data_IF_071189648956
#
_entry.id   IF_071189648956
#
_cell.length_a   1.000
_cell.length_b   1.000
_cell.length_c   1.000
_cell.angle_alpha   90.00
_cell.angle_beta   90.00
_cell.angle_gamma   90.00
#
_symmetry.space_group_name_H-M   'P 1'
#
loop_
_entity.id
_entity.type
_entity.pdbx_description
1 polymer ?
#
# COMPACT_ATOMS: atom_id res chain seq x y z
N UNK A 1 12.25 57.16 -18.25
CA UNK A 1 11.22 57.23 -16.95
C UNK A 1 11.49 55.58 -16.66
N UNK A 2 12.30 55.15 -15.63
CA UNK A 2 12.26 53.84 -15.54
C UNK A 2 11.24 53.39 -13.93
N UNK A 3 9.96 52.80 -14.61
CA UNK A 3 9.33 52.53 -13.63
C UNK A 3 9.96 51.09 -12.51
N UNK A 4 9.95 51.18 -11.55
CA UNK A 4 11.26 50.28 -10.54
C UNK A 4 9.81 49.28 -9.66
N UNK A 5 9.48 48.20 -10.26
CA UNK A 5 7.99 47.70 -9.31
C UNK A 5 8.89 46.97 -8.06
N UNK A 6 8.22 47.44 -6.90
CA UNK A 6 8.41 47.36 -5.44
C UNK A 6 8.09 46.44 -5.72
N UNK A 7 8.05 44.71 -5.46
CA UNK A 7 7.88 43.67 -5.16
C UNK A 7 7.38 44.00 -3.64
N UNK A 8 6.00 44.17 -3.04
CA UNK A 8 5.85 44.23 -1.62
C UNK A 8 5.20 42.51 -1.20
N UNK A 9 6.78 42.10 -0.56
CA UNK A 9 7.72 40.69 0.07
C UNK A 9 6.55 40.54 1.44
N UNK A 10 5.10 40.98 1.87
CA UNK A 10 3.99 41.16 3.12
C UNK A 10 3.36 40.12 3.60
N UNK A 11 3.43 38.73 2.82
CA UNK A 11 2.19 37.89 2.97
C UNK A 11 3.42 36.29 3.27
N UNK A 12 4.40 36.42 4.09
CA UNK A 12 4.98 35.23 4.76
C UNK A 12 4.41 35.35 6.01
N UNK A 13 3.11 35.74 6.58
CA UNK A 13 2.75 35.23 7.56
C UNK A 13 2.10 33.69 7.94
N UNK A 14 2.69 32.58 8.24
CA UNK A 14 1.68 30.93 8.12
C UNK A 14 0.16 31.09 8.72
N UNK A 15 0.53 32.14 10.03
CA UNK A 15 -1.21 32.06 10.27
C UNK A 15 -2.25 32.49 8.95
N UNK A 16 -1.44 33.56 8.35
CA UNK A 16 -2.23 33.68 6.93
C UNK A 16 -2.68 32.54 5.89
N UNK A 17 -1.73 31.75 5.85
CA UNK A 17 -1.91 30.03 4.86
C UNK A 17 -3.30 29.82 5.14
N UNK A 18 -3.07 29.79 6.75
CA UNK A 18 -4.30 28.54 7.40
C UNK A 18 -5.23 29.08 6.96
N UNK A 19 -5.86 30.43 7.37
CA UNK A 19 -6.78 31.36 7.14
C UNK A 19 -7.24 31.06 5.72
N UNK A 20 -6.29 31.14 4.66
CA UNK A 20 -6.53 31.32 3.39
C UNK A 20 -7.11 29.94 3.41
N UNK A 21 -6.09 28.89 3.83
CA UNK A 21 -6.87 27.47 2.87
C UNK A 21 -8.29 26.91 3.76
N UNK A 22 -8.44 27.48 5.10
CA UNK A 22 -9.88 26.88 5.41
C UNK A 22 -10.86 27.81 4.42
N UNK A 23 -10.72 29.00 4.42
CA UNK A 23 -11.63 29.94 3.30
C UNK A 23 -12.15 29.32 2.18
N UNK A 24 -11.20 28.66 1.16
CA UNK A 24 -10.91 27.96 0.19
C UNK A 24 -11.22 26.74 0.06
N UNK A 25 -11.00 25.99 1.41
CA UNK A 25 -12.40 24.63 1.73
C UNK A 25 -13.39 24.76 1.99
N UNK A 26 -14.16 25.73 2.89
CA UNK A 26 -15.42 26.20 3.09
C UNK A 26 -15.73 26.80 1.46
N UNK A 27 -15.78 27.05 0.62
CA UNK A 27 -15.64 27.81 -0.39
C UNK A 27 -16.16 26.63 -1.37
N UNK A 28 -15.48 25.48 -1.48
CA UNK A 28 -15.26 24.66 -2.10
C UNK A 28 -16.43 23.26 -2.05
N UNK A 29 -16.90 23.30 -0.12
CA UNK A 29 -17.74 22.95 0.20
C UNK A 29 -18.89 23.08 -0.13
N UNK A 30 -19.36 24.56 -0.01
CA UNK A 30 -20.36 25.48 -0.54
C UNK A 30 -21.11 25.16 -1.72
N UNK A 31 -20.00 25.37 -3.05
CA UNK A 31 -20.19 24.95 -4.35
C UNK A 31 -20.82 23.30 -4.61
N UNK A 32 -20.24 23.03 -3.97
CA UNK A 32 -20.93 20.81 -4.14
C UNK A 32 -22.22 20.74 -3.04
N UNK A 33 -22.74 21.39 -2.02
CA UNK A 33 -23.88 21.76 -1.65
C UNK A 33 -25.07 22.64 -2.17
N UNK A 34 -24.83 23.12 -3.72
CA UNK A 34 -25.84 23.97 -4.31
C UNK A 34 -26.03 23.33 -5.38
N UNK A 35 -25.61 21.94 -5.58
CA UNK A 35 -26.17 21.22 -6.82
C UNK A 35 -27.57 20.04 -6.32
N UNK A 36 -27.28 20.52 -5.16
CA UNK A 36 -28.66 18.74 -4.61
C UNK A 36 -29.93 19.45 -4.16
N UNK A 37 -30.04 20.29 -5.49
CA UNK A 37 -32.01 20.66 -4.91
C UNK A 37 -32.58 19.85 -5.83
N UNK A 38 -33.14 18.63 -5.45
CA UNK A 38 -33.67 17.87 -6.19
C UNK A 38 -35.12 18.57 -6.45
N UNK A 39 -35.48 18.75 -7.56
CA UNK A 39 -36.79 18.72 -7.97
C UNK A 39 -37.98 18.26 -8.08
N UNK A 40 -39.04 17.97 -6.86
CA UNK A 40 -40.21 17.08 -6.32
C UNK A 40 -41.19 16.44 -8.48
N UNK A 41 -40.20 15.51 -8.97
CA UNK A 41 -40.96 14.58 -9.65
C UNK A 41 -40.10 13.58 -10.38
N UNK A 42 -40.10 13.32 -9.09
CA UNK A 42 -39.54 11.25 -8.95
C UNK A 42 -40.20 10.76 -8.12
N UNK A 43 -40.81 10.59 -7.33
CA UNK A 43 -41.71 9.78 -6.33
C UNK A 43 -42.24 8.60 -7.11
N UNK A 44 -41.56 8.28 -7.88
CA UNK A 44 -42.80 6.96 -8.78
C UNK A 44 -42.17 5.24 -8.87
N UNK A 45 -40.62 5.29 -8.68
CA UNK A 45 -39.64 4.35 -9.32
C UNK A 45 -38.90 4.04 -8.40
N UNK A 46 -39.19 3.94 -7.17
CA UNK A 46 -37.75 4.44 -6.31
C UNK A 46 -38.12 3.17 -4.77
N UNK A 47 -39.35 2.42 -5.11
CA UNK A 47 -39.90 1.51 -4.08
C UNK A 47 -39.24 -0.02 -4.32
N UNK A 48 -38.61 -0.38 -5.28
CA UNK A 48 -38.12 -1.78 -5.57
C UNK A 48 -36.75 -2.46 -5.09
N UNK A 49 -35.77 -1.79 -4.97
CA UNK A 49 -34.41 -1.83 -4.67
C UNK A 49 -33.93 -2.10 -2.94
N UNK A 50 -34.59 -1.34 -2.29
CA UNK A 50 -34.57 -1.33 -0.96
C UNK A 50 -34.64 -2.39 0.35
N UNK A 51 -35.05 -3.93 -0.23
CA UNK A 51 -35.07 -4.85 0.73
C UNK A 51 -33.89 -5.96 1.03
N UNK A 52 -33.02 -5.95 0.04
CA UNK A 52 -32.39 -6.68 -0.28
C UNK A 52 -30.40 -6.70 0.63
N UNK A 53 -30.32 -6.12 1.31
CA UNK A 53 -29.47 -6.06 2.01
C UNK A 53 -29.15 -5.76 3.87
N UNK A 54 -30.01 -6.69 4.24
CA UNK A 54 -30.06 -6.16 5.74
C UNK A 54 -30.04 -7.74 6.37
N UNK A 55 -29.88 -8.53 5.96
CA UNK A 55 -29.59 -9.72 6.71
C UNK A 55 -28.19 -10.58 5.77
N UNK A 56 -27.08 -10.19 6.05
CA UNK A 56 -25.59 -10.89 5.94
C UNK A 56 -24.92 -10.32 7.21
N UNK A 57 -25.30 -9.86 7.87
CA UNK A 57 -23.86 -9.25 8.99
C UNK A 57 -24.29 -9.76 10.37
N UNK A 58 -24.92 -10.98 10.75
CA UNK A 58 -25.26 -11.85 12.05
C UNK A 58 -24.92 -13.08 12.35
N UNK A 59 -23.61 -13.53 11.79
CA UNK A 59 -23.15 -15.08 12.35
C UNK A 59 -21.54 -15.37 12.33
N UNK A 60 -20.39 -14.28 12.98
CA UNK A 60 -19.50 -14.86 13.28
C UNK A 60 -19.11 -14.57 14.14
N UNK A 61 -19.44 -14.26 15.31
CA UNK A 61 -18.70 -13.93 17.23
C UNK A 61 -19.26 -14.88 18.27
N UNK A 62 -18.43 -16.41 17.27
CA UNK A 62 -18.00 -17.28 18.17
C UNK A 62 -17.31 -18.49 17.49
N UNK A 63 -16.18 -18.37 18.77
CA UNK A 63 -15.45 -19.40 18.80
C UNK A 63 -14.02 -19.39 18.93
N UNK A 64 -13.09 -18.85 19.27
CA UNK A 64 -12.33 -19.28 19.93
C UNK A 64 -11.28 -18.56 21.71
N UNK A 65 -12.26 -18.92 22.48
CA UNK A 65 -11.52 -19.40 23.61
C UNK A 65 -11.72 -20.46 23.80
N UNK A 66 -9.59 -20.98 23.36
CA UNK A 66 -9.64 -22.01 23.74
C UNK A 66 -8.03 -22.02 24.52
N UNK A 67 -7.78 -21.55 25.49
CA UNK A 67 -6.34 -22.55 26.73
C UNK A 67 -5.61 -22.53 26.01
N UNK A 68 -4.26 -21.89 25.98
CA UNK A 68 -3.49 -22.48 27.47
C UNK A 68 -2.77 -21.45 27.94
N UNK A 69 -2.50 -21.14 29.36
CA UNK A 69 -1.51 -20.64 29.90
C UNK A 69 -0.65 -21.84 30.37
N UNK A 70 0.83 -21.30 30.05
CA UNK A 70 1.69 -21.63 31.49
C UNK A 70 2.18 -20.38 32.29
N UNK A 71 1.81 -20.35 33.45
CA UNK A 71 2.55 -19.92 34.34
C UNK A 71 3.57 -20.23 34.87
N UNK A 72 4.51 -18.66 34.74
CA UNK A 72 5.92 -19.01 34.69
C UNK A 72 5.56 -18.49 36.35
N UNK A 73 5.94 -18.89 37.33
CA UNK A 73 6.50 -18.32 38.59
C UNK A 73 7.68 -17.10 38.46
N UNK A 74 7.55 -16.15 38.35
CA UNK A 74 8.85 -14.89 39.07
C UNK A 74 8.71 -15.98 40.17
N UNK A 75 10.61 -16.01 40.26
CA UNK A 75 10.95 -16.63 41.50
C UNK A 75 11.81 -15.70 42.51
N UNK A 76 10.91 -15.21 43.81
CA UNK A 76 11.29 -14.49 44.63
C UNK A 76 12.29 -15.38 45.56
N UNK A 77 13.72 -14.26 44.75
CA UNK A 77 14.95 -15.24 45.38
C UNK A 77 16.10 -14.01 44.60
N UNK A 78 16.84 -12.75 45.30
CA UNK A 78 17.21 -12.63 46.77
C UNK A 78 17.55 -11.38 47.00
N UNK A 79 16.45 -11.09 48.31
CA UNK A 79 16.84 -10.11 49.30
C UNK A 79 17.63 -10.23 49.94
N UNK A 80 18.74 -9.10 49.39
CA UNK A 80 20.16 -8.46 50.00
C UNK A 80 19.63 -8.09 51.33
N UNK A 81 19.04 -9.38 52.62
CA UNK A 81 19.25 -9.53 53.55
C UNK A 81 20.64 -9.13 54.14
N UNK A 82 21.08 -7.66 54.83
CA UNK A 82 21.76 -7.75 55.67
C UNK A 82 22.24 -8.65 56.74
N UNK A 83 23.13 -9.49 56.44
CA UNK A 83 23.42 -10.42 57.56
C UNK A 83 23.98 -9.87 58.86
N UNK A 84 23.42 -9.32 59.78
CA UNK A 84 24.07 -9.37 61.35
C UNK A 84 24.83 -10.64 61.34
N UNK A 85 26.64 -9.95 61.86
CA UNK A 85 27.36 -10.76 62.37
C UNK A 85 26.65 -11.09 63.74
N UNK A 86 26.01 -12.69 63.17
CA UNK A 86 25.87 -13.31 65.09
C UNK A 86 27.19 -13.88 65.02
N UNK A 87 27.70 -13.55 66.07
CA UNK A 87 29.22 -13.73 67.05
C UNK A 87 29.28 -15.12 67.80
N UNK A 88 29.30 -16.27 66.89
CA UNK A 88 29.71 -17.39 67.34
C UNK A 88 31.01 -17.55 67.81
N UNK A 89 31.16 -17.26 68.70
CA UNK A 89 31.36 -18.38 69.91
C UNK A 89 32.84 -18.98 69.64
N UNK A 90 33.76 -18.56 70.51
CA UNK A 90 35.25 -19.30 70.65
C UNK A 90 34.71 -20.78 71.15
N UNK A 91 35.25 -21.75 70.63
CA UNK A 91 35.37 -23.00 71.53
C UNK A 91 36.29 -22.79 72.53
N UNK A 92 36.04 -23.03 73.41
CA UNK A 92 36.58 -22.93 74.88
C UNK A 92 38.20 -24.25 75.00
N UNK A 93 39.38 -22.81 75.25
CA UNK A 93 40.43 -23.87 75.55
C UNK A 93 40.15 -24.21 76.63
N UNK A 94 40.41 -25.51 77.02
CA UNK A 94 40.49 -26.10 78.44
C UNK A 94 40.28 -27.57 78.19
N UNK A 95 40.92 -28.36 77.18
CA UNK A 95 41.34 -29.66 76.88
C UNK A 95 42.10 -29.88 76.76
N UNK A 96 43.64 -29.49 76.76
CA UNK A 96 44.83 -29.66 76.01
C UNK A 96 45.63 -30.27 77.29
N UNK A 97 45.32 -30.34 78.24
CA UNK A 97 46.25 -30.85 79.72
C UNK A 97 46.01 -32.38 80.01
N UNK A 98 45.43 -33.10 80.14
CA UNK A 98 45.11 -34.52 79.97
C UNK A 98 45.38 -35.72 79.09
N UNK A 99 45.34 -35.41 77.81
CA UNK A 99 46.26 -35.83 77.15
C UNK A 99 47.69 -36.06 76.58
N UNK A 100 48.18 -34.53 77.56
CA UNK A 100 49.68 -34.88 77.32
C UNK A 100 50.72 -35.85 78.32
N UNK A 101 49.38 -36.31 79.55
CA UNK A 101 50.45 -36.87 80.13
C UNK A 101 50.03 -38.12 80.07
N UNK A 102 49.42 -38.89 78.87
CA UNK A 102 49.31 -40.20 78.94
C UNK A 102 50.17 -40.95 78.11
N UNK A 103 50.98 -39.91 76.88
CA UNK A 103 51.56 -40.05 76.08
C UNK A 103 53.36 -40.38 76.55
N UNK A 104 53.59 -40.07 77.93
CA UNK A 104 54.93 -39.60 78.47
C UNK A 104 55.20 -41.50 79.40
N UNK A 105 54.03 -42.15 79.29
CA UNK A 105 53.95 -43.82 80.23
C UNK A 105 54.11 -44.26 79.34
N UNK A 106 54.00 -45.04 77.85
CA UNK A 106 54.01 -45.77 76.97
C UNK A 106 55.45 -45.58 76.18
N UNK A 107 56.23 -44.20 76.66
CA UNK A 107 57.98 -44.44 76.21
C UNK A 107 58.99 -45.47 76.46
N UNK A 108 58.67 -46.03 77.75
CA UNK A 108 59.44 -46.66 78.54
C UNK A 108 59.67 -48.54 77.87
N UNK A 109 58.63 -48.99 77.44
CA UNK A 109 58.86 -50.50 77.42
C UNK A 109 59.03 -51.25 75.78
N UNK A 110 59.79 -50.79 75.48
CA UNK A 110 60.35 -50.98 73.60
C UNK A 110 61.63 -51.00 73.34
N UNK A 111 62.41 -51.97 74.22
CA UNK A 111 63.20 -52.37 73.52
C UNK A 111 63.48 -54.11 73.09
N UNK A 112 63.11 -53.86 72.17
CA UNK A 112 63.16 -55.65 71.33
C UNK A 112 63.22 -55.27 69.79
N UNK A 113 64.02 -56.09 69.05
CA UNK A 113 64.05 -56.59 67.87
C UNK A 113 64.66 -55.94 66.61
N UNK A 114 65.88 -55.95 65.89
CA UNK A 114 65.97 -54.78 65.19
C UNK A 114 65.27 -55.58 63.80
N UNK A 115 64.95 -56.53 64.04
CA UNK A 115 64.70 -57.46 62.32
C UNK A 115 63.10 -56.75 61.69
N UNK A 116 62.04 -56.47 62.84
CA UNK A 116 60.80 -56.12 62.46
C UNK A 116 60.77 -54.51 62.20
N UNK A 117 62.22 -53.89 62.49
CA UNK A 117 62.02 -52.04 62.00
C UNK A 117 62.53 -52.01 60.24
N UNK A 118 63.00 -52.90 60.04
CA UNK A 118 63.20 -52.83 58.50
C UNK A 118 61.88 -52.74 57.80
N UNK A 119 60.96 -53.66 58.22
CA UNK A 119 59.74 -53.91 57.40
C UNK A 119 58.40 -53.46 57.50
N UNK A 120 58.71 -52.57 58.49
CA UNK A 120 57.46 -51.52 58.95
C UNK A 120 58.48 -50.22 58.49
N UNK A 121 59.48 -49.64 58.10
CA UNK A 121 60.27 -48.30 57.52
C UNK A 121 60.04 -48.95 55.94
N UNK A 122 59.98 -50.42 55.37
CA UNK A 122 59.63 -50.76 53.90
C UNK A 122 58.05 -50.42 53.74
N UNK A 123 57.00 -50.48 54.57
CA UNK A 123 55.71 -50.22 54.23
C UNK A 123 55.13 -48.40 54.33
N UNK A 124 56.32 -47.84 55.11
CA UNK A 124 55.85 -46.50 55.41
C UNK A 124 56.43 -45.85 54.12
N UNK A 125 57.53 -46.36 53.40
CA UNK A 125 57.73 -45.64 52.24
C UNK A 125 57.22 -45.83 50.80
N UNK A 126 56.54 -46.76 50.84
CA UNK A 126 55.42 -48.01 49.28
C UNK A 126 54.41 -46.71 49.72
N UNK A 127 54.04 -46.50 50.99
CA UNK A 127 52.32 -45.82 51.15
C UNK A 127 52.94 -43.85 50.91
N UNK A 128 53.78 -43.54 51.40
CA UNK A 128 54.90 -42.56 50.85
C UNK A 128 54.84 -42.03 49.19
N UNK A 129 55.19 -43.41 48.16
CA UNK A 129 55.53 -43.56 47.06
C UNK A 129 53.97 -43.60 46.34
N UNK A 130 53.06 -44.22 47.56
CA UNK A 130 51.51 -44.60 46.67
C UNK A 130 50.75 -42.82 46.56
N UNK A 131 51.24 -42.36 47.98
CA UNK A 131 50.46 -41.21 48.43
C UNK A 131 50.84 -39.83 47.27
N UNK A 132 52.33 -40.12 46.81
CA UNK A 132 53.21 -39.08 46.35
C UNK A 132 52.31 -39.40 44.50
N UNK A 133 51.97 -40.66 44.41
CA UNK A 133 51.65 -41.26 42.79
C UNK A 133 50.10 -40.14 43.01
N UNK A 134 49.30 -40.33 44.35
CA UNK A 134 48.01 -39.70 43.91
C UNK A 134 48.09 -38.87 44.05
N UNK A 135 48.88 -37.75 44.37
CA UNK A 135 48.78 -36.28 44.47
C UNK A 135 49.58 -36.42 42.92
N UNK A 136 49.94 -36.49 42.48
CA UNK A 136 50.48 -36.33 41.13
C UNK A 136 48.99 -36.53 39.97
N UNK A 137 48.43 -37.63 40.39
CA UNK A 137 47.34 -38.10 39.43
C UNK A 137 46.41 -37.18 39.48
N UNK A 138 45.94 -36.62 40.79
CA UNK A 138 44.76 -35.73 41.63
C UNK A 138 45.15 -33.91 40.85
N UNK A 139 46.92 -33.85 40.81
CA UNK A 139 47.08 -32.68 39.99
C UNK A 139 47.06 -32.56 38.66
N UNK A 140 47.44 -33.48 37.66
CA UNK A 140 47.40 -34.02 36.55
C UNK A 140 45.62 -34.08 36.08
N UNK A 141 44.65 -34.27 37.02
CA UNK A 141 42.82 -34.27 36.56
C UNK A 141 42.48 -32.77 37.29
N UNK A 142 42.79 -32.16 38.25
CA UNK A 142 42.95 -30.27 38.10
C UNK A 142 43.32 -29.52 37.04
N UNK A 143 44.27 -30.00 36.48
CA UNK A 143 44.74 -29.16 35.33
C UNK A 143 44.17 -29.71 34.10
N UNK A 144 43.54 -30.80 33.88
CA UNK A 144 42.55 -31.49 32.86
C UNK A 144 41.29 -30.31 32.75
N UNK A 145 40.87 -30.56 34.34
CA UNK A 145 39.48 -29.65 34.39
C UNK A 145 39.93 -28.41 34.16
N UNK A 146 40.58 -27.77 34.51
CA UNK A 146 41.23 -26.20 34.08
C UNK A 146 41.29 -25.99 32.67
N UNK A 147 41.88 -26.78 32.05
CA UNK A 147 41.97 -26.68 30.41
C UNK A 147 40.19 -27.10 30.01
N UNK A 148 39.46 -27.89 30.58
CA UNK A 148 38.62 -27.89 29.70
C UNK A 148 37.62 -26.73 30.13
N UNK A 149 37.42 -25.86 31.02
CA UNK A 149 36.93 -25.27 31.79
C UNK A 149 37.42 -23.56 30.72
N UNK A 150 38.35 -23.53 30.61
CA UNK A 150 38.64 -22.75 29.48
C UNK A 150 38.12 -23.18 28.08
N UNK A 151 38.34 -23.99 27.98
CA UNK A 151 37.91 -24.24 26.68
C UNK A 151 36.29 -24.16 26.33
N UNK A 152 35.84 -24.43 27.30
CA UNK A 152 33.83 -24.03 27.33
C UNK A 152 33.86 -22.29 27.55
N UNK A 153 35.01 -21.99 28.33
CA UNK A 153 34.81 -20.05 28.11
C UNK A 153 34.86 -19.83 26.67
N UNK A 154 35.80 -20.16 25.95
CA UNK A 154 36.17 -19.72 25.02
C UNK A 154 35.31 -20.30 23.88
N UNK A 155 34.70 -21.28 23.97
CA UNK A 155 33.66 -21.78 22.76
C UNK A 155 32.57 -20.67 22.97
N UNK A 156 32.41 -20.53 24.22
CA UNK A 156 30.92 -19.82 24.67
C UNK A 156 31.08 -18.10 24.53
N UNK A 157 32.53 -17.82 24.05
CA UNK A 157 32.54 -16.09 23.66
C UNK A 157 32.71 -15.96 22.11
N UNK A 158 32.59 -17.57 21.47
CA UNK A 158 32.89 -17.44 19.91
C UNK A 158 31.75 -17.40 19.69
N UNK A 159 30.38 -18.03 20.34
CA UNK A 159 29.49 -18.30 19.83
C UNK A 159 28.65 -17.12 19.90
N UNK A 160 28.68 -16.38 21.38
CA UNK A 160 28.24 -14.85 21.87
C UNK A 160 28.12 -13.76 20.79
N UNK A 161 29.57 -14.27 20.28
CA UNK A 161 30.20 -13.12 18.85
C UNK A 161 29.12 -13.17 17.98
N UNK A 162 29.51 -14.59 17.50
CA UNK A 162 28.67 -15.05 16.16
C UNK A 162 27.33 -14.30 16.06
N UNK A 163 26.54 -14.48 17.27
CA UNK A 163 24.89 -14.51 17.60
C UNK A 163 25.03 -12.75 17.52
N UNK A 164 25.66 -12.28 17.99
CA UNK A 164 25.74 -10.64 18.21
C UNK A 164 25.86 -10.26 17.01
N UNK A 165 27.15 -10.98 15.56
CA UNK A 165 26.83 -10.67 14.35
C UNK A 165 26.34 -10.86 13.36
N UNK A 166 25.56 -11.85 13.85
CA UNK A 166 24.57 -12.16 13.19
C UNK A 166 22.91 -11.24 13.30
N UNK A 167 22.46 -10.89 14.59
CA UNK A 167 22.09 -10.05 14.95
C UNK A 167 22.15 -8.70 14.05
N UNK A 168 23.21 -8.31 14.22
CA UNK A 168 23.59 -6.62 13.59
C UNK A 168 23.36 -7.22 11.97
N UNK A 169 23.10 -8.21 11.11
CA UNK A 169 23.14 -8.68 9.92
C UNK A 169 21.98 -8.22 9.87
N UNK A 170 21.17 -9.22 10.17
CA UNK A 170 19.66 -9.06 10.50
C UNK A 170 19.25 -7.35 10.76
N UNK A 171 19.73 -6.81 11.81
CA UNK A 171 18.72 -5.42 11.78
C UNK A 171 19.34 -4.33 10.51
N UNK A 172 20.38 -4.62 9.54
CA UNK A 172 20.51 -4.04 8.74
C UNK A 172 19.91 -4.53 7.52
N UNK A 173 19.66 -5.50 7.47
CA UNK A 173 18.69 -6.14 6.47
C UNK A 173 17.56 -5.59 6.63
N UNK A 174 16.62 -5.47 7.52
CA UNK A 174 15.11 -5.10 7.84
C UNK A 174 15.61 -3.66 7.76
N UNK A 175 16.77 -3.11 7.86
CA UNK A 175 16.99 -1.01 7.34
C UNK A 175 16.42 -0.91 5.80
N UNK A 176 17.19 -2.08 5.24
CA UNK A 176 17.82 -1.46 3.85
C UNK A 176 16.09 -1.98 3.14
N UNK A 177 15.15 -2.85 3.54
CA UNK A 177 13.96 -2.92 3.23
C UNK A 177 12.78 -2.38 3.29
N UNK A 178 13.58 -1.74 4.40
CA UNK A 178 12.42 -0.24 4.74
C UNK A 178 12.28 1.03 4.41
N UNK A 179 13.81 0.84 4.08
CA UNK A 179 14.56 2.47 2.83
C UNK A 179 13.78 2.02 1.01
N UNK A 180 13.97 0.84 0.82
CA UNK A 180 13.21 0.27 -0.55
C UNK A 180 11.93 0.58 -0.14
N UNK A 181 11.12 -0.25 0.62
CA UNK A 181 9.46 0.62 0.56
C UNK A 181 9.45 1.79 0.61
N UNK A 182 9.84 2.60 1.78
CA UNK A 182 10.06 3.91 1.05
C UNK A 182 10.01 4.85 -0.16
N UNK A 183 11.11 4.04 -0.70
CA UNK A 183 11.73 4.54 -2.01
C UNK A 183 10.20 4.31 -2.89
N UNK A 184 9.83 3.26 -3.02
CA UNK A 184 9.13 2.41 -3.81
C UNK A 184 7.47 3.22 -3.40
N UNK A 185 7.05 3.78 -2.45
CA UNK A 185 5.95 4.45 -1.77
C UNK A 185 6.54 5.82 -2.89
N UNK A 186 7.43 6.39 -2.65
CA UNK A 186 7.67 7.82 -3.18
C UNK A 186 7.62 7.92 -4.87
N UNK A 187 8.16 6.42 -5.78
CA UNK A 187 7.90 6.55 -6.93
C UNK A 187 6.59 6.49 -7.28
N UNK A 188 5.88 5.64 -6.20
CA UNK A 188 4.50 5.66 -6.40
C UNK A 188 3.44 6.75 -6.71
N UNK A 189 4.09 7.73 -5.79
CA UNK A 189 3.26 9.03 -5.35
C UNK A 189 3.89 9.78 -6.61
N UNK A 190 5.11 9.67 -6.73
CA UNK A 190 5.33 10.77 -8.19
C UNK A 190 4.92 10.42 -9.40
N UNK A 191 4.09 8.93 -9.87
CA UNK A 191 3.73 8.63 -11.12
C UNK A 191 2.31 8.81 -10.81
N UNK A 192 1.68 8.81 -10.00
CA UNK A 192 0.20 9.26 -9.83
C UNK A 192 -0.30 10.95 -10.01
N UNK A 193 1.28 11.71 -9.69
CA UNK A 193 1.42 12.78 -9.88
C UNK A 193 1.09 13.20 -11.22
N UNK A 194 2.37 12.45 -11.83
CA UNK A 194 2.71 12.90 -12.95
C UNK A 194 1.22 12.13 -14.36
N UNK A 195 0.86 11.16 -14.10
CA UNK A 195 -0.58 11.10 -14.32
C UNK A 195 -1.63 11.88 -14.27
N UNK A 196 -1.80 12.32 -12.93
CA UNK A 196 -2.72 13.19 -12.93
C UNK A 196 -2.57 14.81 -14.02
N UNK A 197 -1.50 14.90 -13.84
CA UNK A 197 -1.17 16.56 -14.42
C UNK A 197 -0.93 16.18 -16.02
N UNK A 198 -0.66 14.98 -16.54
CA UNK A 198 -1.34 14.34 -17.60
C UNK A 198 -2.76 14.43 -18.04
N UNK A 199 -3.25 13.98 -17.63
CA UNK A 199 -4.90 13.88 -18.02
C UNK A 199 -5.83 15.02 -17.60
N UNK A 200 -5.24 16.26 -16.62
CA UNK A 200 -5.54 17.81 -16.92
C UNK A 200 -5.23 18.32 -18.18
N UNK A 201 -3.29 18.23 -18.89
CA UNK A 201 -3.27 18.71 -19.70
C UNK A 201 -4.10 18.18 -21.37
N UNK A 202 -4.48 16.83 -20.91
CA UNK A 202 -5.55 16.47 -22.16
C UNK A 202 -6.94 16.93 -21.89
N UNK A 203 -7.06 17.31 -20.66
CA UNK A 203 -8.66 17.60 -20.63
C UNK A 203 -8.82 19.08 -21.15
N UNK A 204 -7.42 20.37 -20.80
CA UNK A 204 -7.28 21.44 -21.52
C UNK A 204 -6.78 21.22 -23.12
N UNK A 205 -6.27 20.13 -23.72
CA UNK A 205 -6.35 20.38 -24.72
C UNK A 205 -7.73 19.76 -25.44
N UNK A 206 -8.39 19.25 -25.44
CA UNK A 206 -9.86 18.80 -25.36
C UNK A 206 -10.35 19.48 -25.40
N UNK A 207 -10.73 20.56 -24.39
CA UNK A 207 -11.15 21.90 -24.74
C UNK A 207 -11.04 22.82 -25.59
N UNK A 208 -9.89 23.11 -25.60
CA UNK A 208 -8.98 24.01 -27.00
C UNK A 208 -9.40 23.79 -28.24
N UNK A 209 -9.61 22.51 -28.71
CA UNK A 209 -10.22 21.40 -29.51
C UNK A 209 -11.23 21.90 -29.75
N UNK A 210 -12.16 22.00 -28.70
CA UNK A 210 -13.61 22.18 -28.55
C UNK A 210 -14.76 23.50 -28.81
N UNK A 211 -13.17 24.48 -28.67
CA UNK A 211 -13.65 26.12 -28.62
C UNK A 211 -13.18 26.28 -30.33
N UNK A 212 -12.44 25.69 -30.47
CA UNK A 212 -11.52 25.62 -32.22
C UNK A 212 -12.84 25.50 -33.39
N UNK A 213 -13.28 24.21 -32.62
CA UNK A 213 -14.41 23.62 -33.33
C UNK A 213 -15.53 24.32 -33.46
N UNK A 214 -16.00 25.00 -32.35
CA UNK A 214 -16.97 26.02 -31.91
C UNK A 214 -17.00 27.58 -33.12
N UNK A 215 -15.90 27.92 -33.24
CA UNK A 215 -15.59 28.92 -34.05
C UNK A 215 -15.20 28.78 -35.21
N UNK A 216 -15.22 27.43 -35.67
CA UNK A 216 -14.80 27.46 -37.06
C UNK A 216 -16.93 26.83 -37.48
N UNK A 217 -17.42 26.49 -36.86
CA UNK A 217 -18.88 26.33 -37.27
C UNK A 217 -19.48 28.03 -37.02
N UNK A 218 -19.33 28.63 -36.20
CA UNK A 218 -19.62 29.74 -36.21
C UNK A 218 -19.37 30.82 -37.08
N UNK A 219 -17.81 29.91 -37.81
CA UNK A 219 -17.51 31.18 -39.06
C UNK A 219 -18.32 30.30 -40.17
N UNK A 220 -18.10 29.56 -40.07
CA UNK A 220 -19.24 28.66 -41.66
C UNK A 220 -21.00 29.29 -41.74
N UNK A 221 -21.40 29.59 -39.89
CA UNK A 221 -22.90 29.91 -40.64
C UNK A 221 -22.81 31.90 -40.51
N UNK A 222 -21.98 32.22 -40.61
CA UNK A 222 -21.29 33.73 -40.88
C UNK A 222 -21.29 33.64 -42.04
N UNK A 223 -20.66 32.74 -43.07
CA UNK A 223 -20.84 32.65 -44.45
C UNK A 223 -21.77 32.73 -45.01
N UNK A 224 -22.83 31.45 -44.62
CA UNK A 224 -23.93 31.11 -45.11
C UNK A 224 -25.14 32.11 -44.78
N UNK A 225 -24.85 33.31 -43.77
CA UNK A 225 -25.72 34.36 -43.73
C UNK A 225 -25.58 35.50 -44.71
N UNK A 226 -24.08 35.71 -45.00
CA UNK A 226 -23.66 36.05 -46.44
C UNK A 226 -24.14 35.98 -47.47
N UNK A 227 -24.21 34.67 -47.80
CA UNK A 227 -24.41 34.32 -49.26
C UNK A 227 -25.88 34.19 -49.32
N UNK A 228 -26.82 33.87 -47.82
CA UNK A 228 -28.28 33.78 -48.16
C UNK A 228 -29.03 35.64 -48.53
N UNK A 229 -27.73 36.53 -47.54
CA UNK A 229 -28.44 37.82 -47.75
C UNK A 229 -27.80 38.11 -49.67
N UNK A 230 -26.36 37.72 -50.16
CA UNK A 230 -26.78 37.93 -51.58
C UNK A 230 -27.68 37.43 -52.28
N UNK A 231 -28.42 36.32 -51.85
CA UNK A 231 -29.06 35.80 -53.41
C UNK A 231 -30.48 36.36 -52.18
N UNK A 232 -31.04 37.23 -51.73
CA UNK A 232 -31.73 37.83 -51.46
C UNK A 232 -31.35 39.68 -52.01
N UNK A 233 -30.54 39.64 -52.03
CA UNK A 233 -30.01 41.20 -52.60
C UNK A 233 -30.76 41.02 -54.13
N UNK A 234 -29.67 39.87 -54.98
CA UNK A 234 -29.76 39.10 -56.38
C UNK A 234 -31.37 39.29 -56.60
N UNK A 235 -32.58 38.44 -55.97
CA UNK A 235 -33.56 38.85 -55.96
C UNK A 235 -34.55 39.50 -56.32
N UNK A 236 -34.23 40.23 -55.30
CA UNK A 236 -34.70 41.68 -54.91
C UNK A 236 -34.74 42.60 -55.97
N UNK A 237 -33.56 42.49 -56.45
CA UNK A 237 -32.60 42.98 -58.09
C UNK A 237 -33.31 42.82 -58.97
N UNK A 238 -33.44 41.20 -58.93
CA UNK A 238 -34.40 40.76 -60.35
C UNK A 238 -36.00 41.31 -60.26
N UNK A 239 -36.27 41.48 -59.23
CA UNK A 239 -37.65 41.83 -58.96
C UNK A 239 -38.33 43.50 -59.39
N UNK A 240 -37.13 44.17 -58.98
CA UNK A 240 -37.08 45.13 -59.35
C UNK A 240 -36.90 46.19 -61.00
N UNK A 241 -36.20 44.78 -61.52
CA UNK A 241 -35.94 44.96 -63.27
C UNK A 241 -37.38 44.35 -64.28
N UNK A 242 -37.74 43.42 -63.34
CA UNK A 242 -39.04 43.03 -63.83
C UNK A 242 -40.35 43.80 -63.79
N UNK A 243 -40.51 44.89 -62.45
CA UNK A 243 -41.17 45.82 -62.49
C UNK A 243 -41.47 46.99 -63.09
N UNK A 244 -39.71 47.59 -63.76
CA UNK A 244 -39.97 48.97 -64.23
C UNK A 244 -40.63 48.42 -65.82
N UNK A 245 -40.61 47.21 -66.88
CA UNK A 245 -41.61 47.46 -67.92
C UNK A 245 -43.20 47.43 -67.50
N UNK A 246 -43.71 47.81 -66.24
CA UNK A 246 -45.21 47.37 -65.88
C UNK A 246 -45.65 49.04 -65.84
N UNK A 247 -44.56 50.25 -65.26
CA UNK A 247 -44.93 51.31 -65.23
C UNK A 247 -44.76 51.98 -67.07
N UNK A 248 -45.03 50.97 -67.65
CA UNK A 248 -44.95 52.14 -69.13
C UNK A 248 -46.43 51.13 -69.83
N UNK A 249 -46.93 50.35 -69.15
CA UNK A 249 -48.33 49.69 -69.91
C UNK A 249 -49.50 50.33 -68.86
N UNK A 250 -49.29 50.70 -68.12
CA UNK A 250 -50.57 50.79 -67.09
C UNK A 250 -51.44 52.06 -67.70
N UNK A 251 -52.05 52.11 -68.99
CA UNK A 251 -53.13 52.91 -69.50
C UNK A 251 -54.00 52.18 -70.06
N UNK A 252 -54.08 50.82 -70.11
CA UNK A 252 -55.06 50.05 -70.25
C UNK A 252 -55.39 48.52 -69.60
N UNK A 253 -57.00 48.56 -69.44
CA UNK A 253 -57.69 47.34 -69.09
C UNK A 253 -57.45 47.40 -67.50
N UNK A 254 -58.69 48.32 -66.56
CA UNK A 254 -59.17 47.61 -65.97
C UNK A 254 -60.58 46.25 -66.66
N UNK A 255 -60.50 44.70 -65.92
CA UNK A 255 -61.70 44.14 -66.31
C UNK A 255 -61.32 43.15 -65.71
N UNK A 256 -61.49 42.78 -65.00
CA UNK A 256 -62.39 41.25 -64.43
C UNK A 256 -61.23 39.69 -64.56
N UNK A 257 -61.12 39.10 -62.87
CA UNK A 257 -61.75 37.38 -62.97
C UNK A 257 -61.05 37.42 -61.70
N UNK A 258 -62.41 37.52 -60.78
CA UNK A 258 -62.49 36.69 -59.85
C UNK A 258 -62.93 34.79 -59.77
N UNK A 259 -62.60 34.10 -58.65
CA UNK A 259 -62.63 32.57 -59.01
C UNK A 259 -62.01 31.96 -59.56
N UNK A 260 -62.20 30.79 -58.79
CA UNK A 260 -61.27 29.51 -59.46
C UNK A 260 -59.61 29.10 -59.15
N UNK A 261 -58.89 29.73 -58.33
CA UNK A 261 -57.53 29.78 -58.07
C UNK A 261 -57.20 28.73 -56.97
N UNK A 262 -57.97 28.37 -55.84
CA UNK A 262 -58.13 27.71 -54.16
C UNK A 262 -57.54 26.29 -54.34
N UNK A 263 -57.88 25.09 -55.78
CA UNK A 263 -57.34 23.83 -55.99
C UNK A 263 -55.65 23.75 -55.98
N UNK A 264 -55.21 24.78 -56.86
CA UNK A 264 -53.83 24.45 -57.21
C UNK A 264 -53.03 25.32 -56.17
N UNK A 265 -53.09 26.29 -55.30
CA UNK A 265 -52.56 26.73 -54.38
C UNK A 265 -52.64 25.47 -53.26
N UNK A 266 -53.28 24.95 -53.18
CA UNK A 266 -53.89 23.46 -52.15
C UNK A 266 -52.98 22.41 -52.09
N UNK A 267 -52.72 22.25 -53.48
CA UNK A 267 -51.74 21.12 -53.95
C UNK A 267 -50.13 21.82 -53.85
N UNK A 268 -49.79 22.65 -53.74
CA UNK A 268 -48.18 23.38 -53.96
C UNK A 268 -48.00 23.25 -52.19
N UNK A 269 -48.93 24.10 -51.59
CA UNK A 269 -48.90 23.41 -50.35
C UNK A 269 -48.45 22.10 -49.40
N UNK A 270 -49.51 20.83 -50.08
CA UNK A 270 -49.55 19.77 -49.52
C UNK A 270 -48.21 19.17 -50.42
N UNK A 271 -47.61 19.60 -51.51
CA UNK A 271 -46.41 19.20 -51.71
C UNK A 271 -45.15 19.76 -51.02
N UNK A 272 -45.34 20.99 -50.35
CA UNK A 272 -44.17 21.33 -49.58
C UNK A 272 -44.52 20.83 -48.30
N UNK A 273 -45.11 20.22 -47.60
CA UNK A 273 -45.73 19.40 -46.31
C UNK A 273 -44.59 17.85 -46.62
N UNK A 274 -45.13 17.52 -48.09
CA UNK A 274 -44.47 16.09 -47.82
C UNK A 274 -42.92 16.68 -47.90
N UNK A 275 -42.56 17.27 -48.68
CA UNK A 275 -40.83 17.76 -48.41
C UNK A 275 -40.88 17.44 -47.26
N UNK A 276 -41.35 18.47 -46.48
CA UNK A 276 -40.69 19.05 -45.30
C UNK A 276 -41.21 17.35 -44.28
N UNK A 277 -41.88 16.37 -44.44
CA UNK A 277 -41.71 15.18 -43.73
C UNK A 277 -40.56 14.18 -44.50
N UNK A 278 -40.13 14.41 -45.94
CA UNK A 278 -39.58 13.60 -45.93
C UNK A 278 -37.87 14.05 -45.21
N UNK A 279 -37.47 15.26 -45.20
CA UNK A 279 -36.19 16.23 -44.43
C UNK A 279 -36.45 15.42 -43.37
N UNK A 280 -37.65 15.56 -42.74
CA UNK A 280 -37.15 15.29 -41.11
C UNK A 280 -37.06 13.65 -41.30
N UNK A 281 -37.73 12.43 -41.79
CA UNK A 281 -37.29 11.35 -42.01
C UNK A 281 -35.95 11.04 -42.11
N UNK A 282 -35.23 12.00 -43.07
CA UNK A 282 -33.95 12.07 -43.05
C UNK A 282 -32.97 12.30 -41.92
N UNK A 283 -33.23 13.62 -41.50
CA UNK A 283 -32.67 13.84 -39.99
C UNK A 283 -32.63 12.34 -38.85
N UNK A 284 -33.97 11.91 -38.69
CA UNK A 284 -33.86 10.81 -38.15
C UNK A 284 -32.83 9.40 -38.40
N UNK A 285 -32.97 9.33 -39.45
CA UNK A 285 -32.15 8.10 -40.41
C UNK A 285 -30.87 9.00 -39.48
N UNK A 286 -30.19 9.87 -40.16
CA UNK A 286 -28.70 10.76 -39.56
C UNK A 286 -28.56 10.62 -37.74
N UNK A 287 -29.86 10.59 -37.25
CA UNK A 287 -29.39 10.37 -35.57
C UNK A 287 -29.51 8.69 -35.65
N UNK A 288 -30.03 8.35 -36.16
CA UNK A 288 -30.02 7.10 -35.53
C UNK A 288 -28.70 6.36 -36.18
N UNK A 289 -27.74 7.17 -36.86
CA UNK A 289 -27.04 6.60 -37.19
C UNK A 289 -25.90 6.76 -36.70
N UNK A 290 -25.97 8.40 -36.35
CA UNK A 290 -24.82 8.46 -35.17
C UNK A 290 -24.94 7.91 -33.96
N UNK A 291 -26.06 7.55 -33.45
CA UNK A 291 -26.44 6.56 -32.24
C UNK A 291 -25.87 5.01 -32.92
N UNK A 292 -26.20 4.44 -33.38
CA UNK A 292 -25.31 3.13 -33.87
C UNK A 292 -23.95 3.60 -33.23
N UNK A 293 -23.17 4.25 -34.55
CA UNK A 293 -21.87 4.47 -34.70
C UNK A 293 -21.18 4.93 -33.06
N UNK A 294 -22.12 5.39 -32.06
CA UNK A 294 -21.86 5.57 -31.00
C UNK A 294 -21.81 4.06 -29.69
N UNK A 295 -22.57 3.31 -30.07
CA UNK A 295 -23.19 2.58 -29.59
C UNK A 295 -21.90 1.26 -29.74
N UNK A 296 -21.52 1.31 -30.78
CA UNK A 296 -20.51 0.59 -31.44
C UNK A 296 -18.86 1.06 -31.29
N UNK A 297 -18.93 2.21 -31.04
CA UNK A 297 -17.74 2.54 -30.23
C UNK A 297 -17.60 2.42 -28.79
N UNK A 298 -18.40 2.50 -27.92
CA UNK A 298 -18.97 2.40 -26.35
C UNK A 298 -18.34 0.71 -26.18
N UNK A 299 -19.05 -0.46 -27.68
CA UNK A 299 -18.83 -1.34 -27.68
C UNK A 299 -17.29 -2.20 -27.97
N UNK A 300 -16.89 -1.32 -28.96
CA UNK A 300 -14.94 -1.37 -28.71
C UNK A 300 -14.31 -1.21 -27.74
N UNK A 301 -14.46 -0.29 -27.04
CA UNK A 301 -14.14 0.30 -25.88
C UNK A 301 -14.59 -0.67 -24.80
N UNK A 302 -15.72 -1.08 -24.62
CA UNK A 302 -15.66 -2.17 -23.40
C UNK A 302 -14.95 -3.25 -23.62
N UNK A 303 -15.10 -4.32 -25.10
CA UNK A 303 -14.27 -5.08 -25.35
C UNK A 303 -13.13 -5.14 -24.98
N UNK A 304 -12.13 -3.73 -26.13
CA UNK A 304 -10.79 -3.38 -25.00
C UNK A 304 -10.54 -3.64 -23.55
N UNK A 305 -11.40 -2.78 -22.79
CA UNK A 305 -11.37 -2.95 -20.90
C UNK A 305 -11.11 -4.25 -20.54
N UNK A 306 -12.39 -5.36 -21.59
CA UNK A 306 -12.62 -6.61 -20.68
C UNK A 306 -11.07 -7.06 -21.49
N UNK A 307 -10.11 -7.07 -22.81
CA UNK A 307 -9.69 -7.39 -22.96
C UNK A 307 -8.03 -7.23 -21.88
N UNK A 308 -8.08 -6.06 -21.67
CA UNK A 308 -6.93 -5.60 -20.91
C UNK A 308 -6.94 -6.47 -19.27
N UNK A 309 -8.23 -6.10 -18.65
CA UNK A 309 -8.41 -6.39 -17.44
C UNK A 309 -8.20 -7.75 -17.35
N UNK A 310 -8.88 -9.13 -18.46
CA UNK A 310 -8.44 -10.29 -18.58
C UNK A 310 -6.65 -10.44 -18.89
N UNK A 311 -6.26 -9.70 -19.65
CA UNK A 311 -4.59 -10.27 -19.86
C UNK A 311 -4.00 -9.80 -18.04
N UNK A 312 -4.41 -8.85 -17.16
CA UNK A 312 -3.77 -8.62 -16.26
C UNK A 312 -3.87 -9.28 -15.16
N UNK A 313 -5.60 -9.78 -15.49
CA UNK A 313 -5.64 -11.41 -14.16
C UNK A 313 -4.87 -12.10 -14.49
N UNK A 314 -4.95 -12.62 -16.23
CA UNK A 314 -3.65 -13.75 -16.23
C UNK A 314 -2.54 -13.85 -15.98
N UNK A 315 -2.07 -12.99 -16.56
CA UNK A 315 -0.54 -12.12 -15.70
C UNK A 315 -0.34 -12.23 -14.20
N UNK A 316 -1.08 -11.97 -13.28
CA UNK A 316 -1.32 -12.33 -12.14
C UNK A 316 -1.36 -13.86 -11.72
N UNK A 317 -2.04 -14.38 -12.64
CA UNK A 317 -2.05 -16.04 -12.10
C UNK A 317 -0.67 -16.46 -12.34
N UNK A 318 -0.25 -16.50 -13.38
CA UNK A 318 0.89 -16.78 -13.69
C UNK A 318 2.13 -16.46 -12.70
N UNK A 319 1.62 -15.62 -12.35
CA UNK A 319 2.92 -15.15 -11.03
C UNK A 319 3.04 -15.79 -9.94
N UNK A 320 1.87 -15.57 -9.78
CA UNK A 320 1.39 -16.67 -8.84
C UNK A 320 1.32 -17.92 -8.98
N UNK A 321 1.39 -18.54 -10.08
CA UNK A 321 1.68 -20.05 -9.69
C UNK A 321 3.08 -20.14 -10.34
N UNK A 322 4.12 -19.34 -10.86
CA UNK A 322 5.56 -19.48 -10.79
C UNK A 322 6.16 -18.71 -9.25
N UNK A 323 5.34 -18.06 -8.24
CA UNK A 323 5.66 -18.51 -6.62
C UNK A 323 5.56 -19.54 -6.36
N UNK A 324 4.35 -20.37 -6.66
CA UNK A 324 3.72 -21.68 -5.95
C UNK A 324 5.02 -22.91 -6.31
N UNK A 325 5.47 -22.68 -7.56
CA UNK A 325 6.41 -23.84 -8.05
C UNK A 325 8.30 -22.93 -7.68
N UNK A 326 8.67 -22.30 -7.32
CA UNK A 326 9.73 -21.59 -6.66
C UNK A 326 9.32 -22.42 -5.15
N UNK A 327 8.45 -22.05 -4.36
CA UNK A 327 7.97 -22.24 -3.05
C UNK A 327 7.89 -23.76 -3.21
N UNK A 328 7.50 -24.92 -4.01
CA UNK A 328 7.59 -26.25 -4.27
C UNK A 328 9.17 -26.31 -3.78
N UNK A 329 10.36 -25.99 -4.71
CA UNK A 329 11.54 -26.08 -4.87
C UNK A 329 11.93 -25.74 -3.97
N UNK A 330 12.01 -25.13 -2.52
CA UNK A 330 12.38 -24.61 -1.68
C UNK A 330 11.58 -25.83 -0.61
N UNK A 331 10.57 -26.38 -0.85
CA UNK A 331 10.53 -27.33 0.17
C UNK A 331 10.91 -28.61 0.24
N UNK A 332 11.12 -29.02 -1.15
CA UNK A 332 11.97 -30.36 -1.92
C UNK A 332 13.47 -30.12 -1.61
N UNK A 333 14.08 -28.94 -1.53
CA UNK A 333 15.36 -28.66 -1.22
C UNK A 333 15.19 -28.83 1.19
N UNK A 334 14.52 -27.71 1.49
CA UNK A 334 14.28 -28.19 3.03
C UNK A 334 14.38 -29.74 3.17
N UNK A 335 13.55 -30.69 2.71
CA UNK A 335 13.45 -31.86 2.86
C UNK A 335 14.36 -32.65 2.36
N UNK A 336 15.30 -32.51 1.29
CA UNK A 336 16.97 -33.27 0.90
C UNK A 336 17.45 -32.91 2.31
N UNK A 337 17.49 -31.66 3.04
CA UNK A 337 18.41 -31.02 4.23
C UNK A 337 18.08 -32.11 4.78
N UNK A 338 16.89 -32.34 5.21
CA UNK A 338 16.12 -32.88 6.82
C UNK A 338 16.59 -34.37 6.81
N UNK A 339 16.58 -34.61 5.83
CA UNK A 339 16.71 -36.06 5.72
C UNK A 339 18.01 -36.20 5.77
N UNK A 340 19.50 -35.62 5.00
CA UNK A 340 20.47 -35.38 6.01
C UNK A 340 20.77 -34.96 6.79
N UNK A 341 20.00 -34.50 7.52
CA UNK A 341 20.47 -34.17 8.96
C UNK A 341 19.83 -35.57 9.71
N UNK A 342 19.31 -36.52 9.29
CA UNK A 342 18.79 -37.45 10.03
C UNK A 342 19.77 -38.75 9.96
N UNK A 343 21.14 -38.54 9.07
CA UNK A 343 21.64 -39.47 8.43
C UNK A 343 22.83 -39.35 9.62
N UNK A 344 23.45 -38.17 10.30
CA UNK A 344 24.12 -37.70 10.73
C UNK A 344 23.42 -38.34 12.25
#
# INVERSE_FOLDING_TARGET
MSLREEGSNKHKCPRCFVLIGILSSVQRHAKRCRGVTHGPEAEAEAEAEAEAEAEAEAETEADAEAEVEPKLEPEEQTGFGRWKRQRTQTPDEDESDEQQQQHKRHRKKQQHHPKQKQEIVAMDDEQKQEHQQQHQQKKLENEKEQQQQQKEIGDGQEQEQQEQQEQQQQQKGLGDEQELEQQEQQQQQKELGDEQEREQQEQQEHQEQQEQQEHQEQQEQQEQQQQQKKLGDEQEQEQQEQQQPQQRQGEAQQGEAQQDGGALASIANLAAVLSAIDKIRDSFKDTAQRIDRKMDSMVMALETFITTTTNEATNDQQQIMERMDRLGEKTDHLSEKMDHLGER
#
